data_IF_395093579348
#
_entry.id   IF_395093579348
#
_cell.length_a   1.000
_cell.length_b   1.000
_cell.length_c   1.000
_cell.angle_alpha   90.00
_cell.angle_beta   90.00
_cell.angle_gamma   90.00
#
_symmetry.space_group_name_H-M   'P 1'
#
loop_
_entity.id
_entity.type
_entity.pdbx_description
1 polymer ?
#
# COMPACT_ATOMS: atom_id res chain seq x y z
N UNK A 1 1.66 -13.48 -0.89
CA UNK A 1 2.93 -13.92 -0.28
C UNK A 1 3.24 -13.59 1.19
N UNK A 2 3.31 -13.80 2.01
CA UNK A 2 3.77 -13.87 3.63
C UNK A 2 2.97 -12.52 4.05
N UNK A 3 1.95 -13.05 5.21
CA UNK A 3 1.41 -11.31 6.03
C UNK A 3 2.61 -11.01 6.90
N UNK A 4 2.61 -9.39 6.47
CA UNK A 4 3.59 -8.71 6.88
C UNK A 4 3.49 -8.31 8.33
N UNK A 5 2.28 -8.20 8.86
CA UNK A 5 1.93 -8.09 10.17
C UNK A 5 2.06 -9.48 11.06
N UNK A 6 1.98 -10.81 10.71
CA UNK A 6 2.23 -11.81 11.35
C UNK A 6 4.14 -12.10 11.49
N UNK A 7 4.93 -11.33 10.35
CA UNK A 7 6.10 -11.08 10.28
C UNK A 7 6.26 -9.88 11.05
N UNK A 8 5.46 -9.11 12.00
CA UNK A 8 5.56 -8.21 12.73
C UNK A 8 5.66 -7.12 12.81
N UNK A 9 4.67 -6.44 11.51
CA UNK A 9 4.42 -4.98 11.29
C UNK A 9 3.59 -4.55 12.15
N UNK A 10 3.82 -3.75 12.98
CA UNK A 10 3.00 -2.71 13.36
C UNK A 10 1.73 -1.96 12.76
N UNK A 11 0.81 -1.81 13.73
CA UNK A 11 -0.16 -0.80 13.04
C UNK A 11 0.70 0.43 12.83
N UNK A 12 1.53 0.92 13.93
CA UNK A 12 2.55 2.68 13.76
C UNK A 12 3.63 2.37 12.35
N UNK A 13 4.19 1.26 11.92
CA UNK A 13 4.68 1.24 10.96
C UNK A 13 3.99 0.79 9.92
N UNK A 14 2.40 0.05 9.97
CA UNK A 14 2.13 0.10 8.52
C UNK A 14 1.67 2.08 8.24
N UNK A 15 1.61 2.71 9.37
CA UNK A 15 1.00 4.06 8.97
C UNK A 15 2.44 4.86 8.31
N UNK A 16 3.74 4.49 8.92
CA UNK A 16 4.78 5.44 8.37
C UNK A 16 4.96 4.09 7.09
N UNK A 17 4.47 3.35 7.03
CA UNK A 17 4.81 2.50 5.47
C UNK A 17 3.84 3.36 4.11
N UNK A 18 2.88 3.52 4.55
CA UNK A 18 1.57 3.90 4.12
C UNK A 18 2.04 5.83 3.37
N UNK A 19 2.14 6.13 4.46
CA UNK A 19 2.95 7.88 4.37
C UNK A 19 4.08 7.61 3.18
N UNK A 20 5.27 6.57 3.47
CA UNK A 20 6.21 6.58 2.50
C UNK A 20 5.98 6.11 0.93
N UNK A 21 4.99 5.29 0.92
CA UNK A 21 4.19 5.18 -0.71
C UNK A 21 3.45 6.19 -1.16
N UNK A 22 2.78 7.07 -0.26
CA UNK A 22 2.22 8.00 -0.62
C UNK A 22 3.34 9.13 -1.15
N UNK A 23 4.61 9.53 -0.82
CA UNK A 23 5.72 10.55 -0.79
C UNK A 23 6.24 9.53 -2.02
N UNK A 24 6.74 8.56 -1.90
CA UNK A 24 7.97 7.75 -3.36
C UNK A 24 7.28 7.90 -4.68
N UNK A 25 5.34 7.64 -4.52
CA UNK A 25 4.73 6.73 -5.65
C UNK A 25 4.04 8.18 -6.17
N UNK A 26 3.50 9.37 -5.19
CA UNK A 26 2.97 10.51 -5.46
C UNK A 26 1.57 10.44 -5.55
N UNK A 27 1.14 9.47 -4.58
CA UNK A 27 -0.48 8.85 -4.42
C UNK A 27 -0.83 8.94 -3.37
N UNK A 28 -2.42 9.51 -3.26
CA UNK A 28 -3.16 9.01 -1.99
C UNK A 28 -3.78 8.02 -1.66
N UNK A 29 -3.35 7.23 -0.79
CA UNK A 29 -4.92 6.10 -0.21
C UNK A 29 -6.21 6.81 0.08
N UNK A 30 -7.20 6.31 -0.06
CA UNK A 30 -8.44 6.57 -0.25
C UNK A 30 -8.63 6.29 1.81
N UNK A 31 -9.90 6.76 2.28
CA UNK A 31 -10.09 5.72 3.51
C UNK A 31 -10.37 4.24 3.59
N UNK A 32 -11.36 3.88 2.33
CA UNK A 32 -11.70 2.49 1.86
C UNK A 32 -10.33 1.42 2.13
N UNK A 33 -9.12 2.00 1.36
CA UNK A 33 -8.38 1.68 1.30
C UNK A 33 -7.11 1.25 2.73
N UNK A 34 -7.81 2.41 3.65
CA UNK A 34 -6.81 2.22 4.57
C UNK A 34 -6.99 1.40 5.87
N UNK A 35 -7.09 0.29 5.58
CA UNK A 35 -7.31 -1.44 6.34
C UNK A 35 -6.26 -1.88 6.62
N UNK A 36 -6.21 -2.94 7.19
CA UNK A 36 -5.02 -3.77 7.53
C UNK A 36 -5.10 -5.02 6.42
N UNK A 37 -5.99 -5.55 5.79
CA UNK A 37 -5.90 -6.52 3.86
C UNK A 37 -5.07 -5.22 3.00
N UNK A 38 -5.02 -3.92 2.83
CA UNK A 38 -4.49 -3.24 1.84
C UNK A 38 -2.69 -3.41 2.06
N UNK A 39 -2.41 -3.35 3.37
CA UNK A 39 -0.55 -2.99 3.77
C UNK A 39 -0.54 -4.72 4.05
N UNK A 40 -1.08 -5.92 4.01
CA UNK A 40 -1.36 -6.99 4.62
C UNK A 40 -0.16 -8.21 3.72
N UNK A 41 0.56 -8.09 2.81
CA UNK A 41 1.10 -8.53 1.60
C UNK A 41 1.67 -7.61 1.00
N UNK A 42 2.98 -8.12 0.18
CA UNK A 42 3.53 -6.91 -0.84
C UNK A 42 3.03 -6.98 -1.76
N UNK A 43 1.95 -8.30 -2.37
CA UNK A 43 0.88 -7.77 -3.69
C UNK A 43 -0.12 -7.36 -3.20
N UNK A 44 -0.52 -7.15 -1.86
CA UNK A 44 -1.88 -6.14 -1.71
C UNK A 44 -1.64 -4.87 -1.77
N UNK A 45 -0.10 -3.84 -1.21
CA UNK A 45 0.53 -3.14 -1.27
C UNK A 45 0.52 -3.09 -2.70
N UNK A 46 1.38 -3.72 -3.71
CA UNK A 46 1.58 -3.49 -5.27
C UNK A 46 -0.07 -3.35 -6.08
N UNK A 47 -1.25 -4.01 -5.33
CA UNK A 47 -2.29 -3.79 -6.36
C UNK A 47 -3.32 -2.37 -5.68
N UNK A 48 -2.77 -2.03 -4.90
CA UNK A 48 -3.15 -0.42 -3.86
C UNK A 48 -2.89 0.00 -5.03
N UNK A 49 -1.63 0.02 -4.66
CA UNK A 49 -0.97 1.03 -6.01
C UNK A 49 -1.03 1.41 -7.35
N UNK A 50 -1.23 0.26 -8.06
CA UNK A 50 -1.51 -0.30 -9.33
C UNK A 50 -2.92 0.43 -9.35
N UNK A 51 -4.12 0.53 -8.46
CA UNK A 51 -5.31 0.92 -8.52
C UNK A 51 -5.37 2.71 -8.36
N UNK A 52 -3.90 3.28 -7.60
CA UNK A 52 -4.34 4.51 -7.34
C UNK A 52 -3.15 5.43 -8.64
N UNK A 53 -2.38 4.75 -9.09
CA UNK A 53 -2.01 4.77 -10.82
C UNK A 53 -2.06 4.20 -11.80
N UNK A 54 -3.16 4.02 -12.10
CA UNK A 54 -3.44 3.14 -13.38
C UNK A 54 -2.23 3.73 -14.52
N UNK A 55 -1.15 2.76 -15.17
CA UNK A 55 -0.28 2.66 -15.64
C UNK A 55 -0.59 3.97 -16.89
N UNK A 56 -0.67 5.40 -17.62
CA UNK A 56 -0.90 5.55 -18.96
C UNK A 56 -0.60 4.89 -19.84
N UNK A 57 -1.28 4.08 -20.45
CA UNK A 57 -1.18 3.19 -21.53
C UNK A 57 0.04 4.14 -22.38
N UNK A 58 1.67 3.84 -22.55
CA UNK A 58 2.40 4.24 -23.10
C UNK A 58 1.94 3.63 -24.47
N UNK A 59 1.67 4.88 -25.48
CA UNK A 59 0.99 4.41 -26.62
C UNK A 59 2.06 4.63 -27.76
#
# INVERSE_FOLDING_TARGET
>A
GQDLYAAGLTSFAAVQLMLALEESFDIEFPERMLNRRSFATMESIAACIQELRPQAIAS
#
